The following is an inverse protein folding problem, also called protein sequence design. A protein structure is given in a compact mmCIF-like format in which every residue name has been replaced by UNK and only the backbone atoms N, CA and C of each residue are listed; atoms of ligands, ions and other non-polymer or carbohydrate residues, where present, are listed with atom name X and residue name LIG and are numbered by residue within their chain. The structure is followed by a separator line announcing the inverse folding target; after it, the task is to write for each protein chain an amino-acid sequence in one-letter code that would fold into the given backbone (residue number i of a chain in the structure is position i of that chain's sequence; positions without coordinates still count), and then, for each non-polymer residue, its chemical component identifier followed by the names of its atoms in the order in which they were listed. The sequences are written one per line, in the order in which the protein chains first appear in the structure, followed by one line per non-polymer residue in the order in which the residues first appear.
data_IF_324628133021
#
_entry.id   IF_324628133021
#
_cell.length_a   1.000
_cell.length_b   1.000
_cell.length_c   1.000
_cell.angle_alpha   90.00
_cell.angle_beta   90.00
_cell.angle_gamma   90.00
#
_symmetry.space_group_name_H-M   'P 1'
#
loop_
_entity.id
_entity.type
_entity.pdbx_description
1 polymer ?
#
# COMPACT_ATOMS: atom_id res chain seq x y z
N UNK A 1 3.45 3.03 -50.99
CA UNK A 1 2.90 3.36 -50.24
C UNK A 1 3.42 3.57 -49.32
N UNK A 2 4.10 4.86 -49.16
CA UNK A 2 5.85 5.46 -48.04
C UNK A 2 4.38 5.52 -46.73
N UNK A 3 5.02 4.67 -45.37
CA UNK A 3 4.32 4.84 -44.20
C UNK A 3 5.22 5.77 -43.35
N UNK A 4 4.80 6.90 -42.95
CA UNK A 4 5.54 7.88 -42.04
C UNK A 4 5.84 7.37 -40.32
N UNK A 5 7.26 7.78 -40.30
CA UNK A 5 7.02 7.26 -38.66
C UNK A 5 6.40 8.28 -37.85
N UNK A 6 5.79 7.86 -36.84
CA UNK A 6 4.96 9.04 -35.59
C UNK A 6 6.20 9.29 -34.99
N UNK A 7 6.21 10.56 -34.12
CA UNK A 7 6.95 11.83 -33.72
C UNK A 7 7.04 11.08 -32.37
N UNK A 8 8.19 11.34 -31.77
CA UNK A 8 8.45 10.50 -30.44
C UNK A 8 8.15 11.54 -29.08
N UNK A 9 7.66 10.86 -28.56
CA UNK A 9 7.39 11.51 -27.02
C UNK A 9 8.52 11.79 -25.55
N UNK A 10 9.04 12.70 -25.81
CA UNK A 10 9.99 13.42 -24.80
C UNK A 10 9.89 12.75 -23.40
N UNK A 11 10.47 12.12 -22.83
CA UNK A 11 10.29 12.01 -21.09
C UNK A 11 11.43 12.92 -20.34
N UNK A 12 11.13 14.16 -20.19
CA UNK A 12 11.53 15.16 -19.40
C UNK A 12 12.32 14.20 -17.79
N UNK A 13 13.57 14.53 -17.20
CA UNK A 13 13.63 14.09 -15.55
C UNK A 13 13.75 15.29 -15.09
N UNK A 14 12.66 15.13 -13.67
CA UNK A 14 13.08 15.90 -12.87
C UNK A 14 14.17 16.05 -12.00
N UNK A 15 14.77 16.99 -11.69
CA UNK A 15 16.20 17.14 -10.86
C UNK A 15 15.74 16.52 -9.50
N UNK A 16 16.92 15.64 -8.55
CA UNK A 16 16.96 15.51 -7.08
C UNK A 16 17.58 16.71 -6.85
N UNK A 17 17.29 17.05 -5.73
CA UNK A 17 18.32 17.95 -4.82
C UNK A 17 18.34 17.72 -3.33
N UNK A 18 19.37 17.23 -3.27
CA UNK A 18 19.90 17.31 -1.83
C UNK A 18 20.38 17.82 -0.87
N UNK A 19 20.45 17.51 0.63
CA UNK A 19 20.92 18.58 1.13
C UNK A 19 22.13 18.74 1.44
N UNK A 20 22.88 20.13 1.61
CA UNK A 20 24.23 19.65 2.11
C UNK A 20 24.38 21.19 3.21
N UNK A 21 24.95 20.76 4.22
CA UNK A 21 25.38 21.57 5.77
C UNK A 21 25.87 23.00 5.47
N UNK A 22 25.84 23.26 6.68
CA UNK A 22 26.94 24.81 6.74
C UNK A 22 27.94 24.92 6.89
N UNK A 23 28.36 26.35 6.74
CA UNK A 23 29.54 27.04 7.24
C UNK A 23 29.08 28.66 7.39
N UNK A 24 29.25 29.40 8.22
CA UNK A 24 30.08 29.76 9.14
C UNK A 24 30.84 31.02 8.47
N UNK A 25 31.19 32.19 9.23
CA UNK A 25 32.52 33.18 9.24
C UNK A 25 31.64 34.62 8.91
N UNK A 26 31.15 35.50 9.76
CA UNK A 26 31.91 36.64 10.51
C UNK A 26 32.59 37.88 9.62
N UNK A 27 32.11 38.79 10.51
CA UNK A 27 32.72 39.99 10.37
C UNK A 27 31.64 41.69 10.38
N UNK A 28 31.31 42.53 11.68
CA UNK A 28 31.87 43.28 12.05
C UNK A 28 31.63 44.77 11.67
N UNK A 29 30.98 45.72 11.41
CA UNK A 29 30.81 46.68 12.76
C UNK A 29 30.05 47.47 13.04
N UNK A 30 29.36 47.86 14.32
CA UNK A 30 29.37 49.09 15.37
C UNK A 30 28.94 50.24 14.57
N UNK A 31 27.77 51.17 14.95
CA UNK A 31 27.60 52.14 15.63
C UNK A 31 25.90 52.52 15.97
N UNK A 32 25.62 53.40 16.62
CA UNK A 32 24.73 53.60 17.40
C UNK A 32 23.45 54.67 17.25
N UNK A 33 22.29 54.39 17.91
CA UNK A 33 20.97 55.04 18.27
C UNK A 33 20.26 54.63 18.05
N UNK A 34 19.13 54.42 19.81
CA UNK A 34 18.52 54.57 20.48
C UNK A 34 17.22 55.24 20.09
N UNK A 35 16.49 54.83 20.87
CA UNK A 35 14.90 54.83 21.12
C UNK A 35 13.99 54.03 20.15
N UNK A 36 13.36 53.31 20.48
CA UNK A 36 11.47 53.50 20.82
C UNK A 36 11.34 51.86 20.78
N UNK A 37 10.77 52.08 22.07
CA UNK A 37 9.82 50.48 22.48
C UNK A 37 8.38 50.86 21.57
N UNK A 38 8.67 49.78 20.48
CA UNK A 38 7.48 49.26 19.91
C UNK A 38 8.04 47.77 19.45
N UNK A 39 6.38 46.67 19.75
CA UNK A 39 5.46 46.13 19.42
C UNK A 39 5.66 44.92 18.24
N UNK A 40 5.53 43.71 18.95
CA UNK A 40 4.82 42.86 17.95
C UNK A 40 4.60 42.71 16.58
N UNK A 41 5.13 43.06 15.10
CA UNK A 41 5.23 43.13 14.41
C UNK A 41 3.97 42.02 13.86
N UNK A 42 2.91 42.18 13.63
CA UNK A 42 2.04 41.39 13.66
C UNK A 42 2.18 40.40 11.94
N UNK A 43 2.13 39.34 11.61
CA UNK A 43 2.13 38.84 10.74
C UNK A 43 1.10 39.03 9.83
N UNK A 44 0.83 39.61 8.71
CA UNK A 44 -0.20 39.96 8.23
C UNK A 44 -1.61 39.16 8.13
N UNK A 45 -2.34 39.46 8.43
CA UNK A 45 -4.06 38.82 8.90
C UNK A 45 -4.37 37.80 7.35
N UNK A 46 -3.74 36.42 7.47
CA UNK A 46 -4.61 35.56 6.57
C UNK A 46 -5.93 35.89 6.66
N UNK A 47 -6.32 36.05 5.36
CA UNK A 47 -7.41 36.65 5.05
C UNK A 47 -8.51 35.66 5.75
N UNK A 48 -9.48 36.03 5.64
CA UNK A 48 -11.17 34.97 5.98
C UNK A 48 -10.91 33.92 4.53
N UNK A 49 -10.76 34.06 3.92
CA UNK A 49 -10.15 33.30 2.53
C UNK A 49 -9.80 31.37 3.02
N UNK A 50 -8.65 31.44 4.03
CA UNK A 50 -8.20 30.45 4.56
C UNK A 50 -8.84 29.75 5.30
N UNK A 51 -9.35 30.44 6.63
CA UNK A 51 -10.61 29.55 7.28
C UNK A 51 -11.74 29.39 6.64
N UNK A 52 -11.89 29.79 5.89
CA UNK A 52 -13.17 29.38 5.42
C UNK A 52 -12.85 27.66 4.70
N UNK A 53 -11.93 27.82 3.94
CA UNK A 53 -11.11 26.26 2.64
C UNK A 53 -11.30 25.65 4.02
N UNK A 54 -10.45 25.73 5.29
CA UNK A 54 -10.63 25.01 6.33
C UNK A 54 -11.41 24.00 7.52
N UNK A 55 -12.43 25.14 7.21
CA UNK A 55 -14.07 24.74 7.62
C UNK A 55 -14.86 23.66 6.82
N UNK A 56 -14.47 23.71 5.30
CA UNK A 56 -14.93 23.50 4.14
C UNK A 56 -14.59 21.88 4.55
N UNK A 57 -13.11 22.08 4.92
CA UNK A 57 -12.55 20.28 4.81
C UNK A 57 -13.00 19.77 5.96
N UNK A 58 -13.27 20.00 7.23
CA UNK A 58 -14.00 19.47 8.26
C UNK A 58 -15.06 19.51 8.19
N UNK A 59 -15.86 19.75 7.32
CA UNK A 59 -17.42 19.69 6.92
C UNK A 59 -17.33 18.44 6.16
N UNK A 60 -16.90 19.02 5.04
CA UNK A 60 -16.54 17.30 4.17
C UNK A 60 -16.08 16.48 4.65
N UNK A 61 -14.98 16.36 6.31
CA UNK A 61 -14.76 15.09 6.62
C UNK A 61 -15.62 14.83 7.60
N UNK A 62 -16.54 15.25 8.18
CA UNK A 62 -17.60 15.44 9.02
C UNK A 62 -19.16 14.49 8.50
N UNK A 63 -19.27 15.16 7.25
CA UNK A 63 -19.96 14.84 6.15
C UNK A 63 -19.65 13.35 5.77
N UNK A 64 -18.48 12.86 5.25
CA UNK A 64 -17.99 11.05 5.03
C UNK A 64 -17.94 10.93 6.35
N UNK A 65 -17.53 10.63 7.55
CA UNK A 65 -17.31 10.22 8.78
C UNK A 65 -19.37 9.85 9.21
N UNK A 66 -20.07 10.36 8.67
CA UNK A 66 -21.48 10.23 9.18
C UNK A 66 -22.31 9.03 7.65
N UNK A 67 -21.47 9.06 6.68
CA UNK A 67 -22.08 8.17 5.33
C UNK A 67 -21.46 6.80 6.02
N UNK A 68 -20.38 6.67 6.83
CA UNK A 68 -19.51 5.91 6.97
C UNK A 68 -20.46 4.61 8.57
N UNK A 69 -20.98 5.72 8.78
CA UNK A 69 -21.63 5.04 10.14
C UNK A 69 -23.05 4.30 10.36
N UNK A 70 -23.82 3.64 8.61
CA UNK A 70 -24.48 3.39 8.14
C UNK A 70 -24.04 1.57 8.21
N UNK A 71 -24.83 0.85 8.99
CA UNK A 71 -24.62 -0.31 9.79
C UNK A 71 -24.66 -1.00 8.00
N UNK A 72 -23.31 -1.71 8.31
CA UNK A 72 -22.72 -3.11 6.87
C UNK A 72 -23.13 -4.42 8.07
N UNK A 73 -23.71 -5.13 7.43
CA UNK A 73 -24.10 -6.52 7.81
C UNK A 73 -23.67 -7.51 6.73
N UNK A 74 -22.66 -8.03 7.57
CA UNK A 74 -22.50 -9.60 7.00
C UNK A 74 -22.54 -10.98 7.27
N UNK A 75 -23.34 -11.80 6.13
CA UNK A 75 -24.05 -13.11 6.27
C UNK A 75 -22.75 -13.71 5.73
N UNK A 76 -22.51 -15.07 6.33
CA UNK A 76 -21.99 -16.10 5.63
C UNK A 76 -22.37 -17.45 5.23
N UNK A 77 -21.76 -17.55 4.22
CA UNK A 77 -22.82 -18.87 3.25
C UNK A 77 -22.02 -20.03 3.11
N UNK A 78 -22.51 -21.38 2.88
CA UNK A 78 -21.75 -22.29 2.71
C UNK A 78 -20.49 -22.30 3.59
N UNK A 79 -20.38 -22.75 4.60
CA UNK A 79 -19.22 -22.69 5.93
C UNK A 79 -18.95 -24.14 5.82
N UNK A 80 -17.58 -24.07 6.43
CA UNK A 80 -16.50 -25.77 5.82
C UNK A 80 -15.57 -25.91 6.80
N UNK A 81 -15.50 -26.13 7.72
CA UNK A 81 -14.04 -26.43 8.79
C UNK A 81 -13.18 -27.61 7.84
N UNK A 82 -11.97 -26.56 7.18
CA UNK A 82 -10.98 -27.68 6.61
C UNK A 82 -10.08 -28.40 7.36
N UNK A 83 -10.32 -29.10 8.18
CA UNK A 83 -8.99 -29.52 8.57
C UNK A 83 -7.59 -30.07 7.99
N UNK A 84 -7.56 -30.49 6.65
CA UNK A 84 -6.25 -30.76 6.05
C UNK A 84 -5.29 -29.33 6.03
N UNK A 85 -6.07 -27.82 5.86
CA UNK A 85 -5.49 -26.98 5.47
C UNK A 85 -5.49 -26.24 6.73
N UNK A 86 -5.86 -26.54 8.01
CA UNK A 86 -6.14 -26.11 9.18
C UNK A 86 -6.91 -24.57 8.96
N UNK A 87 -8.03 -24.71 8.44
CA UNK A 87 -8.55 -23.14 7.74
C UNK A 87 -10.37 -23.23 7.68
N UNK A 88 -10.79 -22.62 7.61
CA UNK A 88 -12.74 -22.17 7.78
C UNK A 88 -12.66 -21.55 6.97
N UNK A 89 -13.75 -21.92 5.82
CA UNK A 89 -13.50 -21.51 4.46
C UNK A 89 -15.43 -21.33 4.25
N UNK A 90 -15.71 -19.93 3.62
CA UNK A 90 -16.86 -19.71 3.57
C UNK A 90 -16.78 -18.73 2.49
N UNK A 91 -18.48 -18.34 2.22
CA UNK A 91 -18.56 -17.21 1.25
C UNK A 91 -19.31 -16.36 2.29
N UNK A 92 -18.79 -14.60 1.77
CA UNK A 92 -19.28 -13.96 2.12
C UNK A 92 -20.31 -12.85 1.39
N UNK A 93 -21.20 -12.56 2.22
CA UNK A 93 -22.10 -11.42 1.73
C UNK A 93 -22.13 -10.27 2.62
N UNK A 94 -22.09 -9.52 1.75
CA UNK A 94 -22.05 -8.21 2.62
C UNK A 94 -22.97 -6.84 2.25
N UNK A 95 -23.96 -6.92 3.30
CA UNK A 95 -25.07 -5.82 2.92
C UNK A 95 -24.43 -4.74 3.56
N UNK A 96 -24.70 -3.43 2.82
CA UNK A 96 -24.43 -2.06 2.72
C UNK A 96 -25.13 -1.55 2.22
N UNK A 97 -26.51 -1.10 2.66
CA UNK A 97 -27.26 -0.01 2.17
C UNK A 97 -26.99 0.92 1.69
N UNK A 98 -27.10 1.99 0.95
CA UNK A 98 -26.33 3.33 0.71
C UNK A 98 -24.90 3.31 1.45
N UNK A 99 -24.34 2.62 1.54
CA UNK A 99 -23.11 2.96 1.35
C UNK A 99 -22.36 2.37 0.32
N UNK A 100 -20.92 3.06 -0.37
CA UNK A 100 -20.40 2.01 -1.29
C UNK A 100 -19.79 0.89 -0.93
N UNK A 101 -18.69 0.63 -1.59
CA UNK A 101 -18.20 -0.90 -1.19
C UNK A 101 -17.41 -0.52 0.25
N UNK A 102 -17.33 -1.65 0.53
CA UNK A 102 -16.60 -1.85 1.78
C UNK A 102 -15.25 -2.63 2.04
N UNK A 103 -14.63 -1.71 2.68
CA UNK A 103 -13.34 -2.04 2.40
C UNK A 103 -12.75 -3.59 3.52
N UNK A 104 -11.56 -3.97 2.88
CA UNK A 104 -11.17 -5.40 3.32
C UNK A 104 -11.00 -5.55 4.60
N UNK A 105 -10.38 -4.12 5.18
CA UNK A 105 -9.90 -4.06 6.84
C UNK A 105 -11.00 -3.83 7.22
N UNK A 106 -12.06 -3.06 7.21
CA UNK A 106 -13.52 -3.17 7.93
C UNK A 106 -13.75 -5.00 8.19
N UNK A 107 -14.42 -5.31 6.97
CA UNK A 107 -14.76 -6.61 7.04
C UNK A 107 -13.67 -7.62 7.46
N UNK A 108 -12.44 -7.76 7.48
CA UNK A 108 -11.41 -8.25 8.59
C UNK A 108 -11.64 -8.10 9.80
N UNK A 109 -11.62 -7.20 10.47
CA UNK A 109 -12.28 -6.30 11.71
C UNK A 109 -13.66 -6.72 12.22
N UNK A 110 -14.54 -6.92 11.51
CA UNK A 110 -15.80 -7.64 11.94
C UNK A 110 -15.99 -8.94 12.11
N UNK A 111 -15.07 -9.76 11.02
CA UNK A 111 -15.27 -11.08 11.14
C UNK A 111 -14.13 -11.87 12.01
N UNK A 112 -13.03 -10.93 12.66
CA UNK A 112 -12.76 -11.31 13.78
C UNK A 112 -13.51 -11.27 15.12
N UNK A 113 -14.21 -10.22 15.18
CA UNK A 113 -15.14 -9.93 16.12
C UNK A 113 -16.34 -10.94 16.57
N UNK A 114 -16.90 -11.66 14.99
CA UNK A 114 -17.96 -12.39 14.92
C UNK A 114 -17.78 -14.01 15.02
N UNK A 115 -16.42 -14.25 14.70
CA UNK A 115 -15.55 -15.75 15.25
C UNK A 115 -14.83 -15.54 15.96
N UNK A 116 -14.10 -14.65 16.80
CA UNK A 116 -13.70 -14.21 18.14
C UNK A 116 -12.03 -14.52 17.57
N UNK A 117 -11.89 -14.24 16.45
CA UNK A 117 -10.39 -14.57 15.82
C UNK A 117 -9.06 -13.85 16.77
N UNK A 118 -8.42 -13.99 16.98
CA UNK A 118 -7.05 -13.03 17.92
C UNK A 118 -6.60 -12.34 17.10
N UNK A 119 -6.21 -13.14 15.84
CA UNK A 119 -5.09 -12.51 14.82
C UNK A 119 -6.02 -12.19 13.63
N UNK A 120 -6.17 -10.65 13.11
CA UNK A 120 -7.00 -10.02 12.08
C UNK A 120 -6.31 -10.85 11.11
N UNK A 121 -4.55 -10.81 11.03
CA UNK A 121 -3.79 -10.97 9.79
C UNK A 121 -4.01 -12.48 9.50
N UNK A 122 -4.86 -13.34 10.24
CA UNK A 122 -5.00 -14.59 10.25
C UNK A 122 -6.37 -14.90 9.14
N UNK A 123 -6.86 -14.10 8.57
CA UNK A 123 -7.99 -13.82 7.86
C UNK A 123 -8.04 -13.37 6.63
N UNK A 124 -8.36 -14.09 5.46
CA UNK A 124 -8.34 -13.51 4.40
C UNK A 124 -9.60 -13.36 3.62
N UNK A 125 -9.70 -12.23 2.88
CA UNK A 125 -10.95 -12.26 2.36
C UNK A 125 -10.49 -11.06 1.10
N UNK A 126 -11.11 -11.99 0.11
CA UNK A 126 -10.69 -12.06 -1.72
C UNK A 126 -12.03 -12.44 -2.43
N UNK A 127 -11.59 -11.30 -3.85
CA UNK A 127 -12.30 -12.07 -4.78
C UNK A 127 -14.40 -11.73 -4.69
N UNK A 128 -14.23 -10.02 -4.10
CA UNK A 128 -15.30 -9.06 -4.21
C UNK A 128 -15.86 -9.14 -4.90
N UNK A 129 -16.82 -9.10 -5.28
CA UNK A 129 -17.62 -8.83 -6.53
C UNK A 129 -19.12 -7.78 -6.51
N UNK A 130 -19.64 -6.59 -6.41
CA UNK A 130 -20.35 -5.92 -6.47
C UNK A 130 -21.93 -6.24 -7.41
N UNK A 131 -22.90 -6.50 -7.05
CA UNK A 131 -24.11 -7.07 -7.74
C UNK A 131 -24.10 -5.71 -8.58
N UNK A 132 -24.89 -6.09 -9.62
CA UNK A 132 -25.86 -4.57 -10.16
C UNK A 132 -26.98 -3.91 -9.55
N UNK A 133 -26.96 -2.85 -9.37
CA UNK A 133 -27.54 -2.17 -8.54
C UNK A 133 -27.29 -1.75 -7.11
N UNK A 134 -26.24 -2.40 -6.72
CA UNK A 134 -25.66 -2.24 -5.67
C UNK A 134 -25.59 -2.56 -4.14
N UNK A 135 -25.39 -2.43 -3.12
CA UNK A 135 -25.89 -2.63 -2.01
C UNK A 135 -25.64 -3.94 -1.52
N UNK A 136 -25.58 -5.08 -2.40
CA UNK A 136 -24.63 -6.27 -1.95
C UNK A 136 -23.59 -6.71 -2.74
N UNK A 137 -22.81 -7.24 -1.72
CA UNK A 137 -21.31 -7.32 -2.57
C UNK A 137 -21.12 -9.22 -2.23
N UNK A 138 -20.66 -9.97 -3.18
CA UNK A 138 -20.18 -11.33 -2.82
C UNK A 138 -18.60 -11.44 -2.58
N UNK A 139 -18.24 -12.23 -1.96
CA UNK A 139 -16.58 -12.49 -1.35
C UNK A 139 -16.31 -13.60 -0.88
N UNK A 140 -15.33 -13.89 -0.96
CA UNK A 140 -14.83 -15.37 -0.41
C UNK A 140 -13.93 -14.80 0.88
N UNK A 141 -14.22 -15.87 1.74
CA UNK A 141 -13.53 -15.30 3.46
C UNK A 141 -12.72 -16.73 3.94
N UNK A 142 -11.02 -16.74 4.36
CA UNK A 142 -10.83 -17.87 4.87
C UNK A 142 -10.39 -17.32 6.05
N UNK A 143 -10.52 -18.60 7.34
CA UNK A 143 -9.90 -17.59 8.27
C UNK A 143 -9.20 -19.07 8.78
N UNK A 144 -7.56 -18.30 8.72
CA UNK A 144 -6.48 -19.72 9.11
C UNK A 144 -6.61 -19.45 11.14
N UNK A 145 -6.43 -21.26 11.24
CA UNK A 145 -5.96 -21.21 13.55
C UNK A 145 -4.81 -20.38 12.94
N UNK A 146 -3.97 -20.07 12.48
CA UNK A 146 -1.97 -19.79 12.43
C UNK A 146 -1.91 -18.41 11.48
N UNK A 147 -1.21 -17.70 11.85
CA UNK A 147 -0.62 -17.04 10.90
C UNK A 147 0.66 -17.72 9.98
N UNK A 148 1.60 -18.61 10.84
CA UNK A 148 2.39 -19.27 10.24
C UNK A 148 1.36 -20.35 8.85
N UNK A 149 0.49 -21.07 9.44
CA UNK A 149 -0.47 -21.90 8.63
C UNK A 149 -0.88 -21.06 7.39
N UNK A 150 -0.83 -19.97 7.34
CA UNK A 150 -1.40 -19.04 6.41
C UNK A 150 -0.76 -18.44 5.56
N UNK A 151 0.57 -18.47 6.10
CA UNK A 151 1.90 -18.48 5.33
C UNK A 151 2.39 -19.74 4.24
N UNK A 152 1.93 -20.79 4.77
CA UNK A 152 2.39 -21.99 4.09
C UNK A 152 1.51 -22.13 2.75
N UNK A 153 0.07 -22.16 3.16
CA UNK A 153 -1.16 -22.44 1.93
C UNK A 153 -1.85 -21.80 1.20
N UNK A 154 -0.82 -20.26 1.71
CA UNK A 154 -1.85 -19.54 0.59
C UNK A 154 -0.76 -19.11 -0.51
N UNK A 155 -1.14 -18.55 -1.36
CA UNK A 155 -0.62 -18.10 -2.70
C UNK A 155 0.18 -16.78 -2.47
N UNK A 156 1.56 -16.68 -2.56
CA UNK A 156 2.30 -15.61 -2.46
C UNK A 156 1.91 -13.73 -2.89
N UNK A 157 1.35 -14.21 -3.82
CA UNK A 157 0.08 -12.64 -4.05
C UNK A 157 -0.68 -12.17 -3.36
N UNK A 158 -1.05 -13.08 -2.45
CA UNK A 158 -1.99 -12.72 -1.35
C UNK A 158 -1.28 -12.45 -0.18
N UNK A 159 -0.59 -12.70 0.06
CA UNK A 159 0.42 -12.81 1.08
C UNK A 159 0.88 -11.01 1.03
N UNK A 160 1.63 -10.89 0.11
CA UNK A 160 1.82 -9.70 -0.46
C UNK A 160 1.47 -8.58 -0.43
N UNK A 161 0.01 -8.70 -1.03
CA UNK A 161 -1.43 -7.36 -0.91
C UNK A 161 -2.02 -7.20 0.39
N UNK A 162 -1.96 -8.85 1.37
CA UNK A 162 -1.67 -8.23 2.99
C UNK A 162 -0.65 -7.97 3.81
N UNK A 163 0.42 -7.34 3.13
CA UNK A 163 1.82 -7.19 3.53
C UNK A 163 2.42 -7.96 4.58
N UNK A 164 1.89 -9.17 4.34
CA UNK A 164 2.80 -10.28 5.19
C UNK A 164 4.24 -10.92 4.28
N UNK A 165 4.70 -10.31 3.27
CA UNK A 165 5.66 -11.11 2.59
C UNK A 165 5.86 -9.60 1.68
N UNK A 166 7.22 -10.21 1.05
CA UNK A 166 7.90 -8.70 0.48
C UNK A 166 7.30 -9.27 -1.13
N UNK A 167 7.37 -8.05 -2.03
CA UNK A 167 7.36 -8.42 -3.57
C UNK A 167 8.84 -8.94 -3.95
N UNK A 168 9.16 -9.80 -4.49
CA UNK A 168 10.67 -10.40 -5.33
C UNK A 168 10.34 -9.56 -6.60
N UNK A 169 11.05 -8.42 -6.84
CA UNK A 169 10.82 -7.39 -8.28
C UNK A 169 12.65 -8.32 -9.29
N UNK A 170 11.65 -9.22 -10.34
CA UNK A 170 13.16 -10.05 -11.10
C UNK A 170 12.21 -9.97 -12.80
N UNK A 171 13.51 -9.48 -13.82
CA UNK A 171 12.60 -9.13 -15.08
C UNK A 171 13.12 -10.99 -15.52
N UNK A 172 11.87 -10.99 -16.33
CA UNK A 172 12.03 -12.47 -17.45
C UNK A 172 13.08 -12.44 -18.39
N UNK A 173 12.98 -11.35 -18.64
CA UNK A 173 14.70 -11.23 -19.99
C UNK A 173 15.70 -11.85 -19.16
N UNK A 174 16.19 -10.73 -17.87
CA UNK A 174 17.40 -10.97 -17.40
C UNK A 174 17.50 -12.62 -16.74
N UNK A 175 16.22 -13.12 -16.25
CA UNK A 175 16.39 -14.76 -15.76
C UNK A 175 16.80 -15.72 -17.46
N UNK A 176 16.16 -15.29 -18.38
CA UNK A 176 16.18 -16.40 -19.58
C UNK A 176 18.05 -15.79 -20.30
N UNK A 177 18.24 -14.56 -20.02
CA UNK A 177 19.52 -14.15 -20.68
C UNK A 177 20.55 -15.20 -19.43
N UNK A 178 20.16 -15.08 -18.30
CA UNK A 178 21.15 -15.81 -17.37
C UNK A 178 21.12 -17.23 -17.80
N UNK A 179 20.04 -17.94 -17.66
CA UNK A 179 19.66 -18.99 -18.40
C UNK A 179 20.79 -19.68 -19.58
N UNK A 180 20.56 -18.94 -20.77
CA UNK A 180 21.08 -19.23 -21.52
C UNK A 180 22.95 -19.01 -21.57
N UNK A 181 22.79 -18.03 -20.93
CA UNK A 181 24.67 -17.75 -20.88
C UNK A 181 24.92 -19.20 -19.78
N UNK A 182 24.46 -19.69 -18.50
CA UNK A 182 25.09 -20.64 -17.87
C UNK A 182 24.57 -22.20 -18.28
N UNK A 183 23.87 -22.38 -19.77
CA UNK A 183 23.89 -23.08 -20.81
C UNK A 183 25.11 -23.45 -21.77
N UNK A 184 25.73 -22.29 -21.54
CA UNK A 184 27.21 -22.38 -22.57
C UNK A 184 28.25 -22.98 -21.83
N UNK A 185 28.49 -22.66 -20.79
CA UNK A 185 29.69 -23.04 -20.02
C UNK A 185 29.36 -24.59 -18.76
N UNK A 186 30.74 -25.11 -19.35
CA UNK A 186 30.54 -26.90 -18.64
C UNK A 186 31.67 -26.75 -17.89
N UNK A 187 31.64 -27.69 -16.82
CA UNK A 187 32.78 -28.33 -15.83
C UNK A 187 32.89 -27.18 -14.55
N UNK A 188 34.21 -26.87 -14.12
CA UNK A 188 34.77 -26.21 -13.48
C UNK A 188 34.40 -24.81 -13.74
N UNK A 189 34.71 -24.18 -14.62
CA UNK A 189 33.74 -23.36 -14.98
C UNK A 189 32.17 -22.60 -14.59
N UNK A 190 31.85 -23.53 -14.87
CA UNK A 190 30.01 -23.95 -14.66
C UNK A 190 29.90 -23.49 -12.69
N UNK A 191 30.55 -23.88 -11.55
CA UNK A 191 30.48 -23.60 -10.40
C UNK A 191 31.18 -22.54 -10.07
N UNK A 192 32.24 -22.30 -10.80
CA UNK A 192 32.86 -21.05 -10.38
C UNK A 192 31.72 -19.45 -10.79
N UNK A 193 30.90 -19.64 -11.71
CA UNK A 193 30.09 -18.63 -12.37
C UNK A 193 29.46 -18.27 -11.07
N UNK A 194 28.58 -19.39 -11.20
CA UNK A 194 27.46 -19.46 -9.51
C UNK A 194 28.10 -19.07 -8.13
N UNK A 195 29.01 -19.18 -7.83
CA UNK A 195 29.47 -18.65 -6.58
C UNK A 195 30.11 -16.75 -6.58
N UNK A 196 30.36 -16.75 -7.67
CA UNK A 196 30.46 -14.93 -8.16
C UNK A 196 29.61 -14.48 -7.58
N UNK A 197 28.29 -15.36 -8.31
CA UNK A 197 26.98 -14.31 -8.33
C UNK A 197 26.49 -13.96 -6.74
N UNK A 198 26.65 -15.27 -6.20
CA UNK A 198 26.06 -15.50 -4.95
C UNK A 198 26.56 -14.25 -3.51
N UNK A 199 27.76 -14.37 -4.01
CA UNK A 199 28.99 -13.43 -2.80
C UNK A 199 28.73 -12.14 -2.72
N UNK A 200 28.20 -11.70 -3.88
CA UNK A 200 28.02 -10.20 -4.24
C UNK A 200 26.64 -9.75 -3.96
N UNK A 201 25.26 -10.82 -3.01
CA UNK A 201 24.28 -10.81 -2.65
C UNK A 201 24.19 -10.84 -1.51
N UNK A 202 25.23 -10.95 -0.57
CA UNK A 202 25.79 -11.11 0.94
C UNK A 202 26.01 -9.53 1.34
N UNK A 203 25.56 -8.70 1.10
CA UNK A 203 25.58 -6.94 1.82
C UNK A 203 24.12 -6.51 1.91
#
# INVERSE_FOLDING_TARGET
MKLSPNPHIGFEPRPFRGRIFAICSTELLSTSAIFSSAISLPNPKTSNAQSSYRQSQERRRKERTMADSKAVTIRTRKFMTNRLLSRKQFVIDVLHPGRPNVSKAELKEKLARLYEVKDTNAIFVFKFRTHFGGGKSTGFGLIYDSVENAKKYEPKYRLIRNGLDTKVEKSRKQLKERKNRSKKIRGVKKTKAGDAAKAGKKK
#
